data_IF_178603463805
#
_entry.id   IF_178603463805
#
_cell.length_a   1.000
_cell.length_b   1.000
_cell.length_c   1.000
_cell.angle_alpha   90.00
_cell.angle_beta   90.00
_cell.angle_gamma   90.00
#
_symmetry.space_group_name_H-M   'P 1'
#
loop_
_entity.id
_entity.type
_entity.pdbx_description
1 polymer ?
#
# COMPACT_ATOMS: atom_id res chain seq x y z
N UNK A 1 11.70 -8.09 -9.73
CA UNK A 1 11.66 -7.39 -8.49
C UNK A 1 10.47 -6.64 -8.32
N UNK A 2 9.19 -7.09 -7.56
CA UNK A 2 7.42 -6.57 -7.63
C UNK A 2 7.92 -5.41 -6.56
N UNK A 3 7.44 -4.20 -7.50
CA UNK A 3 6.66 -2.85 -6.52
C UNK A 3 5.75 -2.79 -5.70
N UNK A 4 5.82 -2.75 -4.70
CA UNK A 4 4.27 -2.77 -4.22
C UNK A 4 4.32 -1.88 -2.77
N UNK A 5 3.20 -1.40 -2.53
CA UNK A 5 2.73 -0.55 -1.74
C UNK A 5 1.30 -0.97 -0.89
N UNK A 6 1.36 -0.55 0.58
CA UNK A 6 -0.13 -0.73 1.23
C UNK A 6 -0.68 0.60 1.13
N UNK A 7 -1.65 -0.07 0.67
CA UNK A 7 -2.98 1.30 0.51
C UNK A 7 -4.23 1.36 1.24
N UNK A 8 -4.86 2.27 1.31
CA UNK A 8 -6.21 2.11 1.78
C UNK A 8 -6.91 2.80 0.79
N UNK A 9 -8.32 2.16 0.33
CA UNK A 9 -9.01 2.59 -0.68
C UNK A 9 -9.78 3.36 -0.12
N UNK A 10 -10.30 4.58 0.15
CA UNK A 10 -11.05 6.32 -0.06
C UNK A 10 -12.14 5.76 -0.48
N UNK A 11 -12.18 6.29 -2.09
CA UNK A 11 -13.30 6.18 -2.94
C UNK A 11 -13.26 5.39 -4.13
N UNK A 12 -14.14 5.86 -4.73
CA UNK A 12 -14.77 5.58 -6.42
C UNK A 12 -15.16 6.87 -6.71
N UNK A 13 -14.77 7.24 -7.76
CA UNK A 13 -15.37 8.21 -8.61
C UNK A 13 -15.10 8.17 -10.30
N UNK A 14 -15.31 9.07 -10.96
CA UNK A 14 -14.81 9.20 -12.45
C UNK A 14 -13.90 10.69 -12.92
N UNK A 15 -13.32 10.43 -13.73
CA UNK A 15 -12.69 11.87 -14.46
C UNK A 15 -12.78 11.96 -15.74
N UNK A 16 -12.67 12.97 -16.41
CA UNK A 16 -12.77 13.10 -17.90
C UNK A 16 -11.27 13.10 -18.51
N UNK A 17 -11.46 12.41 -19.37
CA UNK A 17 -10.19 12.33 -20.11
C UNK A 17 -10.00 12.39 -21.45
N UNK A 18 -9.97 12.97 -22.59
CA UNK A 18 -9.70 13.42 -23.99
C UNK A 18 -11.29 13.11 -24.42
N UNK A 19 -11.97 13.62 -24.27
CA UNK A 19 -13.58 13.35 -24.00
C UNK A 19 -14.05 11.89 -23.80
N UNK A 20 -13.42 11.33 -22.75
CA UNK A 20 -14.08 9.74 -22.15
C UNK A 20 -13.98 9.78 -20.58
N UNK A 21 -15.32 8.89 -20.00
CA UNK A 21 -15.46 9.31 -18.73
C UNK A 21 -14.72 8.26 -18.37
N UNK A 22 -13.60 8.04 -17.56
CA UNK A 22 -12.43 6.99 -16.98
C UNK A 22 -13.59 6.94 -15.39
N UNK A 23 -13.91 5.57 -14.97
CA UNK A 23 -13.95 5.36 -13.64
C UNK A 23 -12.63 5.01 -13.02
N UNK A 24 -12.10 5.72 -11.89
CA UNK A 24 -11.27 5.93 -10.85
C UNK A 24 -11.74 4.78 -9.50
N UNK A 25 -10.44 4.27 -8.94
CA UNK A 25 -10.29 3.97 -7.62
C UNK A 25 -9.47 5.19 -6.64
N UNK A 26 -9.82 5.77 -5.68
CA UNK A 26 -8.82 6.27 -5.02
C UNK A 26 -7.89 5.52 -3.94
N UNK A 27 -7.07 5.50 -4.00
CA UNK A 27 -5.87 4.97 -2.68
C UNK A 27 -5.68 5.90 -2.14
N UNK A 28 -5.39 6.02 -0.74
CA UNK A 28 -4.65 6.45 0.22
C UNK A 28 -3.20 5.81 -0.11
N UNK A 29 -1.98 6.23 -0.15
CA UNK A 29 -0.91 5.23 -0.26
C UNK A 29 -0.08 5.78 0.71
N UNK A 30 0.38 5.12 1.76
CA UNK A 30 1.76 5.30 2.44
C UNK A 30 1.48 6.18 3.79
N UNK A 31 2.53 6.23 4.38
CA UNK A 31 3.89 5.92 4.60
C UNK A 31 3.47 5.06 4.85
N UNK A 32 4.59 3.83 3.93
CA UNK A 32 4.98 2.23 4.19
C UNK A 32 6.24 1.89 4.95
N UNK A 33 6.51 2.02 5.67
CA UNK A 33 7.65 1.57 6.11
C UNK A 33 8.17 0.54 6.69
N UNK A 34 9.49 -0.20 5.79
CA UNK A 34 10.10 -1.43 6.60
C UNK A 34 10.13 -1.79 7.67
N UNK A 35 9.32 -2.75 8.47
CA UNK A 35 9.19 -3.30 9.52
C UNK A 35 10.58 -4.06 9.96
N UNK A 36 9.97 -5.55 8.98
CA UNK A 36 11.14 -6.74 8.93
C UNK A 36 11.76 -6.83 7.72
N UNK A 37 12.80 -7.66 7.33
CA UNK A 37 13.25 -8.24 6.11
C UNK A 37 13.36 -9.74 6.61
N UNK A 38 12.47 -10.41 6.03
CA UNK A 38 12.55 -11.98 6.37
C UNK A 38 13.24 -12.48 5.27
N UNK A 39 14.52 -13.56 5.60
CA UNK A 39 15.68 -13.79 4.85
C UNK A 39 15.28 -15.58 4.46
N UNK A 40 16.03 -16.26 3.45
CA UNK A 40 16.06 -17.44 3.90
C UNK A 40 16.28 -18.20 5.00
N UNK A 41 17.41 -17.94 5.30
CA UNK A 41 18.41 -18.66 6.36
C UNK A 41 17.80 -18.42 7.55
N UNK A 42 17.18 -17.47 8.04
CA UNK A 42 16.06 -17.60 9.54
C UNK A 42 15.08 -17.73 9.19
N UNK A 43 14.10 -17.66 8.13
CA UNK A 43 12.43 -17.47 8.13
C UNK A 43 11.98 -18.76 7.17
N UNK A 44 12.80 -19.15 6.20
CA UNK A 44 12.83 -20.48 4.95
C UNK A 44 12.29 -19.43 4.01
N UNK A 45 11.68 -17.94 3.38
CA UNK A 45 11.62 -17.95 2.74
C UNK A 45 12.00 -16.11 2.77
N UNK A 46 12.16 -15.86 1.37
CA UNK A 46 12.25 -14.20 0.96
C UNK A 46 11.27 -13.38 1.48
N UNK A 47 10.87 -12.59 2.09
CA UNK A 47 9.55 -11.42 2.25
C UNK A 47 10.39 -10.14 2.78
N UNK A 48 9.29 -8.92 2.62
CA UNK A 48 9.53 -7.52 2.72
C UNK A 48 8.41 -7.67 4.05
N UNK A 49 8.11 -7.12 5.31
CA UNK A 49 7.12 -6.67 6.05
C UNK A 49 6.67 -5.14 6.04
N UNK A 50 5.87 -4.61 5.37
CA UNK A 50 5.50 -3.04 5.50
C UNK A 50 5.03 -2.51 6.48
N UNK A 51 4.73 -1.92 7.32
CA UNK A 51 4.03 -1.05 8.50
C UNK A 51 2.90 -0.19 7.42
N UNK A 52 2.09 -0.01 7.59
CA UNK A 52 0.60 1.39 7.28
C UNK A 52 -0.02 1.66 8.18
N UNK A 53 -0.29 3.45 7.91
CA UNK A 53 -1.08 3.79 8.71
C UNK A 53 -0.94 4.13 10.44
N UNK A 54 -0.96 4.85 11.21
CA UNK A 54 -0.38 5.04 12.26
C UNK A 54 -1.92 4.46 12.78
N UNK A 55 -1.27 3.91 14.23
CA UNK A 55 -1.78 3.28 15.78
C UNK A 55 -1.98 5.16 16.47
N UNK A 56 -3.26 5.72 16.68
CA UNK A 56 -3.61 6.38 17.78
C UNK A 56 -2.81 5.86 18.77
N UNK A 57 -2.17 6.69 20.06
CA UNK A 57 -1.73 6.26 21.35
C UNK A 57 -3.53 5.30 21.85
N UNK A 58 -3.22 4.31 22.39
CA UNK A 58 -3.89 3.90 23.70
C UNK A 58 -3.76 3.83 24.60
N UNK A 59 -3.88 5.13 25.38
CA UNK A 59 -3.67 5.07 26.67
C UNK A 59 -5.29 4.23 27.38
#
# INVERSE_FOLDING_TARGET
>A
MSKVILGRKVAMTQIFDENVLVPITIVEAGPCVIVERKVKKKNGYNAIQLGFGSKGESS
#
